data_IF_974032834827
#
_entry.id   IF_974032834827
#
_cell.length_a   1.000
_cell.length_b   1.000
_cell.length_c   1.000
_cell.angle_alpha   90.00
_cell.angle_beta   90.00
_cell.angle_gamma   90.00
#
_symmetry.space_group_name_H-M   'P 1'
#
loop_
_entity.id
_entity.type
_entity.pdbx_description
1 polymer ?
#
# COMPACT_ATOMS: atom_id res chain seq x y z
N UNK A 1 24.11 -31.10 -36.38
CA UNK A 1 24.09 -31.23 -34.74
C UNK A 1 23.35 -30.25 -34.54
N UNK A 2 22.28 -30.56 -33.32
CA UNK A 2 21.69 -29.89 -32.92
C UNK A 2 21.64 -29.48 -31.19
N UNK A 3 21.30 -28.38 -31.48
CA UNK A 3 21.72 -27.20 -30.28
C UNK A 3 20.81 -27.15 -29.01
N UNK A 4 19.52 -27.84 -29.75
CA UNK A 4 18.41 -27.69 -28.53
C UNK A 4 18.48 -29.35 -27.66
N UNK A 5 19.01 -30.23 -27.87
CA UNK A 5 19.41 -31.21 -26.95
C UNK A 5 20.30 -30.83 -25.56
N UNK A 6 21.16 -29.95 -25.38
CA UNK A 6 22.36 -29.68 -24.43
C UNK A 6 21.57 -28.61 -23.50
N UNK A 7 20.31 -27.86 -23.71
CA UNK A 7 19.66 -26.83 -22.72
C UNK A 7 18.44 -27.62 -22.58
N UNK A 8 18.40 -28.68 -22.82
CA UNK A 8 16.80 -29.53 -21.79
C UNK A 8 17.80 -30.62 -20.75
N UNK A 9 18.90 -31.27 -21.07
CA UNK A 9 19.45 -32.01 -20.21
C UNK A 9 20.15 -31.00 -19.21
N UNK A 10 20.36 -29.60 -18.79
CA UNK A 10 20.72 -28.34 -17.94
C UNK A 10 19.47 -28.46 -17.02
N UNK A 11 18.00 -28.17 -17.49
CA UNK A 11 17.27 -27.56 -17.12
C UNK A 11 15.81 -28.74 -16.00
N UNK A 12 16.56 -30.23 -16.52
CA UNK A 12 15.92 -31.11 -15.90
C UNK A 12 15.97 -31.39 -14.42
N UNK A 13 17.08 -31.38 -13.74
CA UNK A 13 17.37 -31.31 -12.31
C UNK A 13 16.45 -30.38 -11.84
N UNK A 14 15.69 -29.02 -12.17
CA UNK A 14 14.92 -27.90 -11.37
C UNK A 14 13.65 -28.16 -11.97
N UNK A 15 13.81 -29.03 -12.79
CA UNK A 15 11.88 -29.47 -12.87
C UNK A 15 11.36 -30.26 -12.31
N UNK A 16 12.02 -31.62 -12.12
CA UNK A 16 11.70 -32.64 -10.96
C UNK A 16 11.50 -32.18 -9.62
N UNK A 17 12.09 -31.21 -9.28
CA UNK A 17 11.92 -30.40 -7.54
C UNK A 17 10.51 -29.25 -7.65
N UNK A 18 10.37 -29.55 -8.73
CA UNK A 18 8.95 -28.02 -8.68
C UNK A 18 8.00 -28.80 -9.01
N UNK A 19 7.94 -29.97 -9.08
CA UNK A 19 6.75 -30.91 -9.74
C UNK A 19 6.40 -32.08 -9.24
N UNK A 20 6.34 -31.93 -7.50
CA UNK A 20 5.02 -33.09 -7.16
C UNK A 20 3.90 -32.40 -6.48
N UNK A 21 3.37 -31.39 -6.24
CA UNK A 21 2.13 -30.73 -5.56
C UNK A 21 1.08 -30.05 -7.10
N UNK A 22 1.29 -30.55 -7.91
CA UNK A 22 -0.17 -30.71 -8.38
C UNK A 22 -0.52 -31.98 -8.97
N UNK A 23 -1.81 -33.04 -8.38
CA UNK A 23 -2.64 -34.01 -8.85
C UNK A 23 -1.83 -35.35 -8.41
N UNK A 24 -2.53 -35.48 -7.06
CA UNK A 24 -3.15 -36.99 -6.60
C UNK A 24 -3.93 -36.57 -5.68
N UNK A 25 -5.68 -36.40 -5.75
CA UNK A 25 -6.26 -37.04 -5.46
C UNK A 25 -7.70 -37.21 -5.89
N UNK A 26 -7.76 -38.32 -6.04
CA UNK A 26 -8.73 -39.62 -7.14
C UNK A 26 -10.32 -39.02 -6.57
N UNK A 27 -11.31 -39.80 -7.25
CA UNK A 27 -12.58 -39.97 -7.86
C UNK A 27 -13.90 -39.61 -6.04
N UNK A 28 -12.82 -40.14 -5.30
CA UNK A 28 -13.62 -39.78 -3.46
C UNK A 28 -13.62 -38.54 -3.10
N UNK A 29 -12.93 -37.57 -3.91
CA UNK A 29 -13.46 -36.17 -3.41
C UNK A 29 -14.61 -35.89 -4.29
N UNK A 30 -15.69 -36.20 -5.09
CA UNK A 30 -17.44 -36.18 -5.74
C UNK A 30 -18.20 -35.91 -4.38
N UNK A 31 -18.10 -36.34 -3.78
CA UNK A 31 -18.85 -36.79 -2.62
C UNK A 31 -19.02 -36.39 -1.07
N UNK A 32 -17.58 -35.79 -0.94
CA UNK A 32 -17.65 -35.16 0.34
C UNK A 32 -17.56 -33.29 -0.10
N UNK A 33 -17.90 -32.78 -0.97
CA UNK A 33 -18.03 -31.24 -1.28
C UNK A 33 -19.09 -31.01 -1.32
N UNK A 34 -20.04 -32.11 -1.73
CA UNK A 34 -21.71 -31.84 -1.65
C UNK A 34 -21.83 -31.58 -0.36
N UNK A 35 -21.74 -32.34 0.60
CA UNK A 35 -22.09 -32.18 1.92
C UNK A 35 -21.21 -31.32 2.88
N UNK A 36 -20.33 -30.27 2.58
CA UNK A 36 -19.47 -29.46 2.64
C UNK A 36 -20.22 -28.03 2.02
N UNK A 37 -21.13 -27.94 0.76
CA UNK A 37 -21.25 -27.15 0.03
C UNK A 37 -23.09 -26.89 0.77
N UNK A 38 -23.60 -27.98 1.34
CA UNK A 38 -25.07 -28.08 1.91
C UNK A 38 -25.46 -28.17 3.34
N UNK A 39 -24.06 -27.84 3.65
CA UNK A 39 -24.62 -27.43 5.59
C UNK A 39 -23.37 -26.58 5.78
N UNK A 40 -23.27 -25.14 5.30
CA UNK A 40 -23.41 -24.23 6.24
C UNK A 40 -24.84 -23.64 6.10
N UNK A 41 -24.83 -23.91 7.56
CA UNK A 41 -26.21 -23.03 8.06
C UNK A 41 -25.72 -21.89 7.99
N UNK A 42 -25.93 -21.19 7.26
CA UNK A 42 -25.70 -19.32 6.83
C UNK A 42 -25.70 -18.74 8.63
N UNK A 43 -24.32 -18.73 9.45
CA UNK A 43 -23.66 -18.06 10.27
C UNK A 43 -24.52 -16.64 10.06
N UNK A 44 -25.37 -16.06 10.10
CA UNK A 44 -25.85 -14.73 10.30
C UNK A 44 -24.56 -13.84 11.09
N UNK A 45 -23.45 -13.34 10.15
CA UNK A 45 -22.24 -12.85 10.41
C UNK A 45 -22.79 -11.67 10.36
N UNK A 46 -22.46 -10.72 10.92
CA UNK A 46 -23.28 -9.11 10.91
C UNK A 46 -22.29 -8.64 9.94
N UNK A 47 -22.60 -8.27 9.31
CA UNK A 47 -22.22 -7.68 7.62
C UNK A 47 -21.95 -6.26 7.64
N UNK A 48 -22.84 -5.58 8.67
CA UNK A 48 -23.43 -4.51 8.79
C UNK A 48 -21.85 -4.04 9.61
N UNK A 49 -21.04 -4.59 10.49
CA UNK A 49 -19.78 -4.26 11.67
C UNK A 49 -18.90 -4.27 10.23
N UNK A 50 -18.35 -5.20 9.78
CA UNK A 50 -17.32 -4.96 8.64
C UNK A 50 -17.67 -4.03 7.48
N UNK A 51 -18.44 -3.70 7.25
CA UNK A 51 -19.04 -2.46 6.12
C UNK A 51 -19.11 -0.89 7.41
N UNK A 52 -19.15 -0.99 7.94
CA UNK A 52 -18.82 0.29 8.84
C UNK A 52 -17.54 0.62 9.29
N UNK A 53 -16.48 -0.61 9.66
CA UNK A 53 -15.17 -0.29 9.82
C UNK A 53 -14.79 0.00 8.28
N UNK A 54 -14.82 -0.68 7.43
CA UNK A 54 -14.16 -0.25 5.79
C UNK A 54 -14.73 1.00 5.47
N UNK A 55 -15.74 1.39 6.17
CA UNK A 55 -16.22 2.48 5.21
C UNK A 55 -15.44 3.90 6.61
N UNK A 56 -15.35 3.74 7.65
CA UNK A 56 -14.62 4.42 8.24
C UNK A 56 -13.25 4.57 8.29
N UNK A 57 -12.44 3.38 7.15
CA UNK A 57 -11.03 3.44 6.86
C UNK A 57 -10.79 4.42 5.42
N UNK A 58 -11.93 4.18 5.06
CA UNK A 58 -11.68 4.98 3.56
C UNK A 58 -11.93 6.24 4.19
N UNK A 59 -13.16 6.79 4.63
CA UNK A 59 -12.86 8.20 5.14
C UNK A 59 -11.60 8.69 5.39
N UNK A 60 -11.05 8.05 6.59
CA UNK A 60 -9.60 8.79 7.36
C UNK A 60 -8.55 8.42 5.90
N UNK A 61 -8.46 6.88 5.35
CA UNK A 61 -7.55 6.97 3.83
C UNK A 61 -7.79 8.59 3.20
N UNK A 62 -8.62 8.57 2.85
CA UNK A 62 -9.11 9.79 1.75
C UNK A 62 -8.68 11.14 2.23
N UNK A 63 -9.05 11.55 3.44
CA UNK A 63 -8.86 12.52 4.38
C UNK A 63 -7.31 13.14 4.23
N UNK A 64 -6.40 11.82 4.71
CA UNK A 64 -5.41 11.94 5.21
C UNK A 64 -4.13 12.02 3.43
N UNK A 65 -5.28 10.83 2.77
CA UNK A 65 -4.21 11.09 1.36
C UNK A 65 -4.27 12.57 0.77
N UNK A 66 -5.35 13.10 0.88
CA UNK A 66 -5.46 14.77 0.12
C UNK A 66 -4.12 15.57 0.99
N UNK A 67 -4.21 15.19 2.36
CA UNK A 67 -3.75 16.25 3.46
C UNK A 67 -2.01 16.03 3.22
N UNK A 68 -1.61 14.38 3.04
CA UNK A 68 -0.09 14.12 2.51
C UNK A 68 0.14 14.98 1.27
N UNK A 69 -0.58 14.64 0.08
CA UNK A 69 -0.71 15.28 -1.23
C UNK A 69 -0.40 16.55 -1.01
N UNK A 70 -1.22 17.65 -0.17
CA UNK A 70 -0.94 18.99 0.13
C UNK A 70 0.74 19.00 0.66
N UNK A 71 1.06 18.76 1.70
CA UNK A 71 1.93 18.71 2.47
C UNK A 71 3.67 17.94 1.80
N UNK A 72 3.43 17.17 0.65
CA UNK A 72 4.23 17.12 -0.10
C UNK A 72 5.23 18.11 -0.93
N UNK A 73 4.05 18.69 -2.26
CA UNK A 73 4.24 20.15 -2.69
C UNK A 73 4.63 21.01 -1.79
N UNK A 74 3.76 21.15 -0.56
CA UNK A 74 5.06 22.23 0.61
C UNK A 74 6.01 22.04 0.87
N UNK A 75 6.80 20.71 0.60
CA UNK A 75 8.02 19.94 1.68
C UNK A 75 8.92 20.71 0.47
N UNK A 76 7.88 20.06 -0.99
CA UNK A 76 9.22 20.47 -2.13
C UNK A 76 9.39 21.63 -2.37
N UNK A 77 8.08 22.44 -1.76
CA UNK A 77 8.61 23.78 -2.40
C UNK A 77 9.30 24.55 -1.60
N UNK A 78 9.32 24.81 0.00
CA UNK A 78 10.10 25.05 1.08
C UNK A 78 11.21 24.60 0.75
N UNK A 79 11.81 23.43 0.60
CA UNK A 79 13.16 22.44 0.65
C UNK A 79 14.01 23.39 -0.53
N UNK A 80 13.42 23.04 -2.03
CA UNK A 80 14.22 23.36 -2.95
C UNK A 80 14.53 25.42 -2.75
N UNK A 81 13.91 26.17 -1.79
CA UNK A 81 14.02 27.32 -2.10
C UNK A 81 15.28 27.63 -0.51
N UNK A 82 15.19 26.68 0.65
CA UNK A 82 15.81 26.67 1.42
C UNK A 82 17.86 25.92 1.01
N UNK A 83 17.50 24.99 0.09
CA UNK A 83 18.62 24.22 -0.51
C UNK A 83 19.36 25.58 -1.75
N UNK A 84 18.77 26.35 -2.24
CA UNK A 84 19.01 27.28 -3.04
C UNK A 84 19.58 28.50 -2.56
N UNK A 85 19.39 28.91 -1.37
CA UNK A 85 19.58 29.74 -0.21
C UNK A 85 20.97 29.56 -0.11
N UNK A 86 22.00 29.79 -1.07
CA UNK A 86 23.38 30.59 -0.68
C UNK A 86 23.35 32.00 -1.15
N UNK A 87 22.41 32.55 -1.87
CA UNK A 87 22.13 33.87 -3.23
C UNK A 87 21.59 34.76 -2.23
N UNK A 88 20.44 34.60 -1.44
CA UNK A 88 19.49 35.72 -1.01
C UNK A 88 19.30 36.38 0.35
N UNK A 89 19.55 37.86 0.52
CA UNK A 89 20.13 37.95 1.30
C UNK A 89 19.26 38.86 2.81
N UNK A 90 17.47 37.91 2.89
CA UNK A 90 16.59 38.34 3.37
C UNK A 90 16.54 37.48 4.33
N UNK A 91 16.32 37.44 5.84
CA UNK A 91 15.86 36.95 6.67
C UNK A 91 14.24 36.34 6.95
N UNK A 92 14.14 35.59 6.02
CA UNK A 92 12.57 34.79 5.74
C UNK A 92 13.05 33.51 5.79
N UNK A 93 14.36 32.91 6.19
CA UNK A 93 14.97 32.16 5.84
C UNK A 93 14.46 30.98 6.97
N UNK A 94 14.34 31.61 8.43
CA UNK A 94 13.64 30.62 9.58
C UNK A 94 12.34 30.24 9.79
N UNK A 95 11.57 31.39 8.71
CA UNK A 95 10.11 30.86 8.76
C UNK A 95 9.87 29.54 7.28
N UNK A 96 10.72 30.06 6.25
CA UNK A 96 10.36 28.66 5.36
C UNK A 96 11.53 27.01 6.60
N UNK A 97 12.30 27.22 6.49
CA UNK A 97 12.80 26.17 7.73
C UNK A 97 12.05 25.43 8.42
N UNK A 98 11.16 26.50 8.90
CA UNK A 98 9.77 26.22 10.27
C UNK A 98 8.29 25.71 9.10
N UNK A 99 8.24 26.13 8.13
CA UNK A 99 7.33 25.34 7.14
C UNK A 99 7.92 24.33 6.73
N UNK A 100 8.71 24.01 6.12
CA UNK A 100 9.37 23.02 5.97
C UNK A 100 9.36 21.34 7.12
N UNK A 101 9.85 21.74 7.93
CA UNK A 101 9.76 21.41 8.88
C UNK A 101 8.28 20.79 9.69
N UNK A 102 6.73 21.73 9.41
CA UNK A 102 5.90 21.60 9.64
C UNK A 102 5.08 20.85 8.70
N UNK A 103 5.67 21.05 7.21
CA UNK A 103 5.36 20.04 6.18
C UNK A 103 5.70 18.30 6.47
N UNK A 104 6.95 18.33 6.98
CA UNK A 104 7.47 17.41 7.23
C UNK A 104 6.94 16.63 8.60
N UNK A 105 6.36 17.05 9.70
CA UNK A 105 5.61 16.67 10.64
C UNK A 105 4.55 15.90 10.90
N UNK A 106 3.76 17.22 9.53
CA UNK A 106 2.12 16.60 9.40
C UNK A 106 2.40 15.28 8.84
N UNK A 107 2.82 15.08 7.68
CA UNK A 107 3.36 14.08 6.69
C UNK A 107 3.04 12.70 7.33
N UNK A 108 4.40 12.75 8.70
CA UNK A 108 4.36 11.89 9.57
C UNK A 108 3.41 11.05 10.21
N UNK A 109 2.37 12.33 10.97
CA UNK A 109 1.53 12.16 11.79
C UNK A 109 0.18 11.75 10.83
N UNK A 110 0.22 11.95 9.57
CA UNK A 110 -0.89 11.86 8.94
C UNK A 110 -0.60 10.49 8.54
N UNK A 111 0.89 9.67 7.95
CA UNK A 111 1.46 8.40 8.13
C UNK A 111 0.86 7.53 9.10
N UNK A 112 1.36 7.94 10.54
CA UNK A 112 1.36 7.22 11.47
C UNK A 112 -0.21 6.83 11.82
N UNK A 113 -1.43 7.70 11.96
CA UNK A 113 -2.22 7.32 11.62
C UNK A 113 -2.98 6.52 11.34
N UNK A 114 -2.77 6.58 9.93
CA UNK A 114 -3.32 5.35 8.92
C UNK A 114 -2.71 4.32 9.08
N UNK A 115 -1.10 3.97 9.90
CA UNK A 115 -0.66 2.78 9.79
C UNK A 115 -1.03 2.54 11.28
N UNK A 116 -1.69 2.85 12.10
CA UNK A 116 -2.26 2.49 13.23
C UNK A 116 -3.68 2.15 13.30
N UNK A 117 -4.07 1.87 11.86
CA UNK A 117 -5.32 1.59 11.43
C UNK A 117 -5.50 0.02 11.65
N UNK A 118 -6.81 -0.28 12.92
CA UNK A 118 -6.70 -1.93 13.27
C UNK A 118 -8.16 -2.41 12.36
N UNK A 119 -8.10 -2.52 11.07
CA UNK A 119 -8.39 -3.33 10.01
C UNK A 119 -8.89 -4.88 10.28
N UNK A 120 -9.83 -5.46 10.84
CA UNK A 120 -10.46 -6.42 11.14
C UNK A 120 -11.19 -7.05 10.27
N UNK A 121 -11.01 -7.72 8.91
CA UNK A 121 -12.51 -7.92 7.77
C UNK A 121 -12.59 -9.19 8.44
N UNK A 122 -13.72 -9.68 9.10
CA UNK A 122 -13.82 -11.00 8.81
C UNK A 122 -14.76 -11.75 8.15
N UNK A 123 -15.05 -10.88 6.72
CA UNK A 123 -15.89 -11.32 5.58
C UNK A 123 -14.76 -11.25 4.50
N UNK A 124 -15.13 -12.83 4.09
CA UNK A 124 -14.00 -13.59 2.57
C UNK A 124 -14.04 -12.65 1.34
N UNK A 125 -15.04 -11.97 1.19
CA UNK A 125 -15.97 -11.07 0.09
C UNK A 125 -15.43 -9.73 0.05
N UNK A 126 -14.42 -9.18 1.29
CA UNK A 126 -13.67 -8.00 0.76
C UNK A 126 -12.38 -8.54 1.60
N UNK A 127 -11.70 -9.37 1.34
CA UNK A 127 -10.74 -9.49 1.27
C UNK A 127 -9.49 -9.19 -0.13
N UNK A 128 -9.72 -8.61 -1.05
CA UNK A 128 -8.79 -8.16 -1.20
C UNK A 128 -9.33 -6.48 -1.27
N UNK A 129 -10.37 -5.94 -0.52
CA UNK A 129 -10.52 -4.74 -0.06
C UNK A 129 -8.94 -4.43 0.95
N UNK A 130 -9.00 -5.59 1.91
CA UNK A 130 -8.43 -5.46 2.86
C UNK A 130 -6.77 -5.51 2.40
N UNK A 131 -6.32 -6.27 1.35
CA UNK A 131 -5.31 -6.05 0.60
C UNK A 131 -4.76 -4.48 0.39
N UNK A 132 -5.86 -4.13 -0.53
CA UNK A 132 -5.95 -2.85 -1.01
C UNK A 132 -5.41 -1.69 0.38
N UNK A 133 -6.08 -1.69 1.08
CA UNK A 133 -6.19 -0.72 2.39
C UNK A 133 -4.69 -1.26 2.98
N UNK A 134 -4.03 -2.31 3.15
CA UNK A 134 -2.55 -2.94 3.67
C UNK A 134 -1.66 -2.22 2.55
N UNK A 135 -1.96 -2.12 1.08
CA UNK A 135 -0.83 -2.11 0.43
C UNK A 135 -1.05 -0.23 0.31
N UNK A 136 -1.88 0.35 0.49
CA UNK A 136 -1.91 1.77 1.31
C UNK A 136 -1.12 2.15 2.38
N UNK A 137 -1.59 1.34 3.41
CA UNK A 137 -0.81 1.47 4.73
C UNK A 137 1.01 1.43 4.65
N UNK A 138 1.40 0.33 3.59
CA UNK A 138 2.74 -0.25 3.58
C UNK A 138 3.18 1.47 2.96
N UNK A 139 2.32 2.06 1.89
CA UNK A 139 3.36 2.93 1.25
C UNK A 139 2.69 4.19 2.05
N UNK A 140 2.44 4.39 3.13
CA UNK A 140 2.70 5.25 4.26
C UNK A 140 3.94 5.26 4.59
N UNK A 141 3.89 3.79 4.97
CA UNK A 141 5.25 3.13 6.10
C UNK A 141 6.04 3.67 5.12
N UNK A 142 6.68 3.59 3.73
CA UNK A 142 7.81 3.90 3.20
C UNK A 142 7.91 5.43 3.22
N UNK A 143 6.94 6.52 2.79
CA UNK A 143 6.87 8.01 2.77
C UNK A 143 7.35 8.63 4.21
N UNK A 144 6.42 7.84 5.37
CA UNK A 144 7.33 7.76 6.61
C UNK A 144 8.93 7.71 7.00
N UNK A 145 9.29 6.01 6.53
CA UNK A 145 10.73 6.45 6.42
C UNK A 145 11.67 7.60 5.54
N UNK A 146 10.85 7.67 4.55
CA UNK A 146 11.81 8.81 3.68
C UNK A 146 11.56 10.11 4.72
N UNK A 147 10.58 10.26 5.35
CA UNK A 147 10.54 11.84 5.74
C UNK A 147 11.52 11.65 6.66
N UNK A 148 11.64 10.35 7.93
CA UNK A 148 12.51 10.59 8.82
C UNK A 148 13.85 10.29 8.38
N UNK A 149 14.20 9.72 7.96
CA UNK A 149 15.85 9.81 7.52
C UNK A 149 15.98 10.63 6.24
N UNK A 150 17.13 11.27 6.35
CA UNK A 150 18.32 11.87 5.51
C UNK A 150 17.45 13.82 5.73
N UNK A 151 18.58 14.59 5.51
CA UNK A 151 18.17 15.64 5.01
C UNK A 151 17.54 15.89 3.94
N UNK A 152 16.97 17.05 3.34
CA UNK A 152 16.42 18.17 2.02
C UNK A 152 17.51 17.56 1.27
N UNK A 153 17.41 16.47 -0.04
CA UNK A 153 17.66 16.28 -1.34
C UNK A 153 17.55 15.58 -2.13
N UNK A 154 17.39 15.94 -3.32
CA UNK A 154 17.01 15.73 -4.94
C UNK A 154 16.75 14.11 -5.04
N UNK A 155 17.10 13.36 -4.44
CA UNK A 155 17.17 11.85 -4.67
C UNK A 155 15.70 11.45 -3.62
N UNK A 156 15.81 12.43 -2.33
CA UNK A 156 14.56 12.15 -1.87
C UNK A 156 13.40 13.27 -2.28
N UNK A 157 13.29 13.69 -3.09
CA UNK A 157 11.98 14.41 -3.50
C UNK A 157 11.97 13.70 -5.37
N UNK A 158 12.42 12.78 -5.50
CA UNK A 158 12.18 11.42 -6.91
C UNK A 158 11.80 10.75 -5.90
N UNK A 159 12.19 9.84 -4.60
CA UNK A 159 11.60 8.68 -4.10
C UNK A 159 10.42 9.14 -3.83
N UNK A 160 9.95 10.47 -2.88
CA UNK A 160 8.74 10.69 -2.58
C UNK A 160 7.60 11.40 -3.69
N UNK A 161 8.42 11.65 -4.74
CA UNK A 161 7.53 11.72 -6.13
C UNK A 161 6.99 10.07 -6.38
N UNK A 162 8.14 9.05 -6.53
CA UNK A 162 7.31 7.75 -6.77
C UNK A 162 6.24 7.19 -5.68
N UNK A 163 6.63 7.27 -4.13
CA UNK A 163 5.47 6.72 -3.51
C UNK A 163 4.32 7.71 -3.04
N UNK A 164 4.19 8.94 -4.04
CA UNK A 164 3.12 9.60 -3.65
C UNK A 164 2.03 9.19 -5.42
N UNK A 165 2.89 9.02 -6.06
CA UNK A 165 2.77 7.83 -7.63
C UNK A 165 1.84 6.76 -7.02
N UNK A 166 2.56 5.81 -5.98
CA UNK A 166 1.68 4.74 -5.52
C UNK A 166 0.44 5.06 -4.76
N UNK A 167 0.60 6.03 -4.03
CA UNK A 167 -0.59 6.17 -3.04
C UNK A 167 -1.72 6.37 -3.64
N UNK A 168 -1.23 7.66 -4.96
CA UNK A 168 -2.55 7.85 -6.13
C UNK A 168 -3.06 6.35 -6.49
N UNK A 169 -2.10 5.40 -6.69
CA UNK A 169 -2.82 4.18 -7.32
C UNK A 169 -3.36 3.55 -6.66
N UNK A 170 -3.19 3.57 -5.55
CA UNK A 170 -3.78 2.11 -4.45
C UNK A 170 -4.80 2.95 -3.73
N UNK A 171 -4.91 4.72 -3.78
CA UNK A 171 -6.18 5.40 -3.32
C UNK A 171 -7.18 5.37 -4.34
N UNK A 172 -7.11 5.06 -5.66
CA UNK A 172 -7.58 4.87 -6.71
C UNK A 172 -8.53 3.35 -6.93
N UNK A 173 -8.11 2.57 -6.29
CA UNK A 173 -8.49 1.06 -6.10
C UNK A 173 -9.73 1.44 -4.99
N UNK A 174 -8.59 1.55 -3.82
CA UNK A 174 -9.68 1.92 -2.89
C UNK A 174 -10.96 2.25 -2.90
N UNK A 175 -10.97 3.72 -3.50
CA UNK A 175 -12.43 4.08 -4.81
C UNK A 175 -13.02 3.58 -5.28
N UNK A 176 -12.38 2.91 -5.91
CA UNK A 176 -13.02 2.04 -7.27
C UNK A 176 -13.32 0.87 -6.22
N UNK A 177 -13.65 -0.30 -5.60
CA UNK A 177 -14.11 -1.25 -4.53
C UNK A 177 -15.37 -0.88 -4.04
N UNK A 178 -14.63 0.51 -3.33
CA UNK A 178 -15.75 0.91 -2.25
C UNK A 178 -17.06 1.33 -2.92
N UNK A 179 -17.00 2.31 -4.23
CA UNK A 179 -18.32 2.08 -5.62
C UNK A 179 -18.83 1.00 -5.82
N UNK A 180 -18.37 0.30 -5.83
CA UNK A 180 -18.96 -1.28 -6.46
C UNK A 180 -19.42 -2.12 -5.21
N UNK A 181 -18.93 -1.43 -3.68
CA UNK A 181 -19.37 -2.01 -2.79
C UNK A 181 -21.33 -1.76 -1.89
#
# INVERSE_FOLDING_TARGET
MNVIGSVWEAVKPVWDVVNPIWVVVGPAAGFGLKSVLENKKKKKINSSESKDSIEQAVHLISAKYFSIGRDIELYKFTGSNIAGLNEFPVEWIPSQKELNALSRGRMIDDCTEIISMDLTVKDKDFKEFEENIRSFMHECRNLKRIMENKEFDELKISVIQTVDEKLKESHGKIMNDFRNF
#
